data_IF_176771727702
#
_entry.id   IF_176771727702
#
_cell.length_a   1.000
_cell.length_b   1.000
_cell.length_c   1.000
_cell.angle_alpha   90.00
_cell.angle_beta   90.00
_cell.angle_gamma   90.00
#
_symmetry.space_group_name_H-M   'P 1'
#
loop_
_entity.id
_entity.type
_entity.pdbx_description
1 polymer ?
#
# COMPACT_ATOMS: atom_id res chain seq x y z
N UNK A 1 10.81 42.79 26.48
CA UNK A 1 12.35 41.68 26.46
C UNK A 1 11.99 40.37 25.89
N UNK A 2 12.71 40.33 24.78
CA UNK A 2 12.69 38.49 24.09
C UNK A 2 13.09 37.93 25.09
N UNK A 3 12.46 37.06 25.56
CA UNK A 3 13.01 35.55 26.46
C UNK A 3 13.63 34.98 25.13
N UNK A 4 15.01 34.44 25.25
CA UNK A 4 15.70 33.39 24.75
C UNK A 4 15.66 32.72 25.55
N UNK A 5 15.77 30.97 24.80
CA UNK A 5 15.80 29.77 25.53
C UNK A 5 16.85 29.41 24.91
N UNK A 6 17.87 28.56 25.89
CA UNK A 6 19.20 27.40 25.23
C UNK A 6 17.89 26.24 23.85
N UNK A 7 19.08 25.48 23.39
CA UNK A 7 18.71 24.58 22.81
C UNK A 7 18.39 23.22 23.66
N UNK A 8 18.49 23.34 24.75
CA UNK A 8 18.20 22.21 25.82
C UNK A 8 16.91 22.86 26.25
N UNK A 9 16.48 23.95 26.78
CA UNK A 9 15.22 24.55 27.49
C UNK A 9 14.40 24.58 26.34
N UNK A 10 14.40 24.96 25.20
CA UNK A 10 13.73 24.29 23.73
C UNK A 10 12.93 23.18 23.52
N UNK A 11 14.23 22.53 23.71
CA UNK A 11 14.46 20.59 23.99
C UNK A 11 13.18 19.88 24.71
N UNK A 12 13.57 20.08 25.85
CA UNK A 12 12.77 19.88 27.01
C UNK A 12 11.38 20.43 26.53
N UNK A 13 11.20 21.81 26.66
CA UNK A 13 9.32 22.18 26.87
C UNK A 13 8.77 21.63 25.79
N UNK A 14 9.50 21.55 24.14
CA UNK A 14 8.97 20.53 23.05
C UNK A 14 9.05 19.30 23.06
N UNK A 15 9.04 18.54 24.15
CA UNK A 15 9.66 17.04 24.12
C UNK A 15 10.41 16.44 23.13
N UNK A 16 11.35 17.15 22.86
CA UNK A 16 12.45 16.34 21.64
C UNK A 16 13.70 16.61 21.94
N UNK A 17 14.45 15.79 21.33
CA UNK A 17 16.05 15.86 21.24
C UNK A 17 16.83 16.95 21.01
N UNK A 18 17.70 17.47 21.80
CA UNK A 18 18.41 18.19 21.07
C UNK A 18 19.08 18.21 19.97
N UNK A 19 19.31 16.86 19.41
CA UNK A 19 19.59 16.41 18.15
C UNK A 19 18.70 16.69 17.25
N UNK A 20 17.35 16.60 17.36
CA UNK A 20 16.12 16.83 16.97
C UNK A 20 16.43 18.32 16.11
N UNK A 21 16.25 19.07 16.93
CA UNK A 21 16.41 20.30 17.13
C UNK A 21 17.86 20.87 15.80
N UNK A 22 19.34 20.31 16.08
CA UNK A 22 20.09 20.28 15.11
C UNK A 22 19.89 20.10 13.70
N UNK A 23 18.91 19.05 13.91
CA UNK A 23 18.69 18.11 12.23
C UNK A 23 17.83 18.97 11.54
N UNK A 24 17.03 19.61 12.28
CA UNK A 24 16.08 20.65 12.37
C UNK A 24 16.80 22.00 11.52
N UNK A 25 18.18 22.34 12.12
CA UNK A 25 18.88 23.84 11.33
C UNK A 25 19.23 22.78 10.50
N UNK A 26 19.85 21.88 10.24
CA UNK A 26 20.68 21.55 9.43
C UNK A 26 20.32 21.16 7.93
N UNK A 27 18.90 21.05 8.35
CA UNK A 27 17.85 20.67 6.95
C UNK A 27 16.96 22.19 6.45
N UNK A 28 17.75 22.89 7.27
CA UNK A 28 16.86 24.67 6.82
C UNK A 28 14.96 24.13 7.45
N UNK A 29 15.15 23.54 8.36
CA UNK A 29 13.34 23.51 8.55
C UNK A 29 13.28 24.64 9.78
N UNK A 30 13.62 24.75 11.06
CA UNK A 30 14.14 25.50 11.93
C UNK A 30 15.14 25.98 12.28
N UNK A 31 15.76 27.33 12.07
CA UNK A 31 16.94 27.81 12.44
C UNK A 31 16.96 28.69 13.71
N UNK A 32 18.31 28.42 14.82
CA UNK A 32 17.78 28.87 16.02
C UNK A 32 17.90 30.69 15.45
N UNK A 33 17.02 31.29 16.52
CA UNK A 33 16.66 33.04 16.65
C UNK A 33 17.72 33.56 16.74
N UNK A 34 19.36 33.35 17.55
CA UNK A 34 20.02 33.65 17.63
C UNK A 34 21.36 32.65 18.06
N UNK A 35 22.35 33.22 17.78
CA UNK A 35 23.74 32.32 17.68
C UNK A 35 24.72 33.10 18.38
N UNK A 36 25.26 32.87 19.75
CA UNK A 36 26.36 33.42 20.48
C UNK A 36 27.51 33.56 19.37
N UNK A 37 27.95 34.01 18.50
CA UNK A 37 29.14 34.05 18.03
C UNK A 37 30.56 33.88 18.62
N UNK A 38 30.67 33.88 20.24
CA UNK A 38 31.37 33.79 20.97
C UNK A 38 31.94 32.02 21.21
N UNK A 39 30.75 31.78 21.46
CA UNK A 39 30.49 29.97 22.38
C UNK A 39 29.70 29.42 21.33
N UNK A 40 29.24 29.52 19.97
CA UNK A 40 28.53 28.65 19.34
C UNK A 40 27.35 28.33 20.04
N UNK A 41 26.76 29.45 21.25
CA UNK A 41 25.38 28.28 21.99
C UNK A 41 24.47 28.73 20.98
N UNK A 42 23.57 28.00 20.95
CA UNK A 42 21.88 28.40 19.73
C UNK A 42 20.79 28.96 21.04
N UNK A 43 20.27 29.86 20.07
CA UNK A 43 18.81 30.05 21.25
C UNK A 43 18.08 30.55 20.59
N UNK A 44 16.90 29.74 20.91
CA UNK A 44 15.41 30.44 20.01
C UNK A 44 14.62 31.05 21.20
N UNK A 45 13.41 31.60 20.06
CA UNK A 45 12.87 32.71 21.15
C UNK A 45 11.35 32.26 20.98
N UNK A 46 10.32 32.65 21.97
CA UNK A 46 9.52 32.08 21.75
C UNK A 46 8.43 31.87 20.97
N UNK A 47 8.59 32.85 19.70
CA UNK A 47 7.94 32.59 18.48
C UNK A 47 7.98 31.46 17.57
N UNK A 48 9.61 30.66 18.17
CA UNK A 48 9.88 29.35 17.47
C UNK A 48 9.02 28.00 17.92
N UNK A 49 8.32 28.53 19.57
CA UNK A 49 7.31 27.24 19.63
C UNK A 49 6.20 26.80 18.61
N UNK A 50 5.31 27.63 17.83
CA UNK A 50 4.75 27.52 16.83
C UNK A 50 4.94 27.20 15.89
N UNK A 51 6.34 27.37 15.43
CA UNK A 51 6.56 27.10 14.55
C UNK A 51 7.07 25.22 14.44
N UNK A 52 7.42 24.75 15.90
CA UNK A 52 8.14 23.53 16.31
C UNK A 52 6.79 22.96 16.51
N UNK A 53 5.35 23.12 17.22
CA UNK A 53 4.23 22.40 16.93
C UNK A 53 3.87 22.65 15.37
N UNK A 54 3.85 23.30 14.65
CA UNK A 54 3.39 23.05 13.32
C UNK A 54 4.05 21.90 12.63
N UNK A 55 5.53 21.64 13.10
CA UNK A 55 6.13 20.95 12.42
C UNK A 55 5.93 19.47 12.89
N UNK A 56 5.67 18.92 14.40
CA UNK A 56 5.10 18.52 14.97
C UNK A 56 3.93 17.90 14.04
N UNK A 57 3.04 18.51 14.26
CA UNK A 57 1.88 18.04 13.19
C UNK A 57 1.90 17.62 12.11
N UNK A 58 2.79 18.52 10.88
CA UNK A 58 2.70 17.47 9.90
C UNK A 58 3.51 16.48 10.08
N UNK A 59 4.34 16.31 11.09
CA UNK A 59 4.97 14.52 11.14
C UNK A 59 4.30 13.98 11.55
N UNK A 60 3.05 14.12 12.27
CA UNK A 60 2.36 12.80 12.85
C UNK A 60 1.17 12.81 11.51
N UNK A 61 1.18 13.54 10.93
CA UNK A 61 0.33 13.37 9.40
C UNK A 61 0.89 12.53 8.23
N UNK A 62 2.30 12.15 8.98
CA UNK A 62 3.18 11.28 7.95
C UNK A 62 3.85 12.24 6.60
N UNK A 63 3.73 13.65 6.54
CA UNK A 63 4.21 14.53 5.40
C UNK A 63 5.93 14.01 5.74
N UNK A 64 7.02 14.09 4.80
CA UNK A 64 8.01 14.36 4.25
C UNK A 64 8.70 15.92 4.95
N UNK A 65 9.92 15.85 5.32
CA UNK A 65 10.93 17.33 5.87
C UNK A 65 10.58 18.22 4.85
N UNK A 66 10.85 17.74 3.80
CA UNK A 66 10.72 18.57 2.37
C UNK A 66 9.49 19.66 1.92
N UNK A 67 8.54 18.91 2.43
CA UNK A 67 6.82 19.36 2.11
C UNK A 67 6.93 20.00 3.50
N UNK A 68 7.24 20.30 4.63
CA UNK A 68 7.19 20.35 5.79
C UNK A 68 7.74 21.93 5.60
N UNK A 69 9.08 21.92 5.41
CA UNK A 69 9.81 22.96 5.02
C UNK A 69 9.00 23.72 4.06
N UNK A 70 8.24 23.61 3.17
CA UNK A 70 7.46 24.34 2.48
C UNK A 70 6.23 24.93 3.02
N UNK A 71 5.55 24.23 3.98
CA UNK A 71 4.26 24.52 4.93
C UNK A 71 5.02 25.93 5.67
N UNK A 72 6.57 25.86 6.50
CA UNK A 72 6.99 26.68 7.53
C UNK A 72 7.56 27.76 6.67
N UNK A 73 8.16 27.58 5.18
CA UNK A 73 8.83 29.05 4.94
C UNK A 73 7.53 29.73 4.07
N UNK A 74 6.76 28.86 3.46
CA UNK A 74 5.98 29.83 2.32
C UNK A 74 4.61 29.99 3.01
N UNK A 75 4.59 30.34 4.08
CA UNK A 75 3.24 31.09 4.48
C UNK A 75 3.07 32.28 3.95
N UNK A 76 2.65 31.91 2.16
CA UNK A 76 2.00 33.13 1.75
C UNK A 76 0.17 33.36 1.55
N UNK A 77 -0.18 32.19 1.74
CA UNK A 77 -1.58 32.06 1.93
C UNK A 77 -2.33 30.84 2.87
N UNK A 78 -3.62 31.01 3.31
CA UNK A 78 -4.08 29.90 4.01
C UNK A 78 -4.21 29.13 3.16
N UNK A 79 -4.98 29.37 1.71
CA UNK A 79 -5.26 28.75 0.49
C UNK A 79 -4.13 27.64 0.23
N UNK A 80 -2.67 28.03 0.09
CA UNK A 80 -1.87 27.08 0.13
C UNK A 80 -1.60 26.22 0.88
N UNK A 81 -1.56 26.23 2.15
CA UNK A 81 -2.13 25.82 3.46
C UNK A 81 -3.03 24.18 3.05
N UNK A 82 -4.40 24.85 2.82
CA UNK A 82 -5.44 24.03 2.79
C UNK A 82 -5.46 22.93 1.33
N UNK A 83 -4.43 23.43 0.27
CA UNK A 83 -4.21 22.13 -0.48
C UNK A 83 -3.16 21.43 -0.59
N UNK A 84 -1.95 21.85 0.49
CA UNK A 84 -0.98 20.78 0.99
C UNK A 84 -1.62 19.91 1.64
N UNK A 85 -2.96 20.35 2.82
CA UNK A 85 -3.32 19.34 3.77
C UNK A 85 -4.22 18.75 2.89
N UNK A 86 -5.22 19.10 2.08
CA UNK A 86 -5.83 18.52 1.12
C UNK A 86 -5.03 17.17 -0.14
N UNK A 87 -3.87 17.44 -0.45
CA UNK A 87 -3.45 16.13 -1.21
C UNK A 87 -2.66 15.64 0.03
N UNK A 88 -2.63 15.65 1.20
CA UNK A 88 -2.07 14.78 1.83
C UNK A 88 -3.25 13.92 2.72
N UNK A 89 -4.22 14.39 2.82
CA UNK A 89 -5.65 13.59 3.18
C UNK A 89 -5.89 12.75 2.01
N UNK A 90 -5.61 13.19 0.92
CA UNK A 90 -6.02 12.55 -0.62
C UNK A 90 -4.52 11.03 -0.49
N UNK A 91 -3.24 11.21 -0.23
CA UNK A 91 -2.31 9.95 0.02
C UNK A 91 -2.53 9.14 1.06
N UNK A 92 -3.35 9.34 2.44
CA UNK A 92 -3.77 8.85 3.18
C UNK A 92 -5.12 7.73 2.71
N UNK A 93 -6.04 8.35 2.00
CA UNK A 93 -7.03 7.36 1.68
C UNK A 93 -6.62 6.56 0.64
N UNK A 94 -5.74 6.72 -0.10
CA UNK A 94 -5.08 5.67 -0.96
C UNK A 94 -3.95 4.72 -0.38
N UNK A 95 -3.02 5.24 0.35
CA UNK A 95 -3.25 4.45 1.49
C UNK A 95 -3.82 3.05 2.42
N UNK A 96 -4.78 3.73 2.64
CA UNK A 96 -6.19 3.51 3.29
C UNK A 96 -6.95 2.13 2.50
N UNK A 97 -7.30 2.17 1.29
CA UNK A 97 -7.33 1.45 0.15
C UNK A 97 -6.28 0.50 -0.07
N UNK A 98 -5.10 0.82 -0.54
CA UNK A 98 -3.90 -0.56 -0.11
C UNK A 98 -4.35 -1.16 0.72
N UNK A 99 -4.32 -0.89 1.61
CA UNK A 99 -4.13 -1.61 3.62
C UNK A 99 -5.52 -2.29 3.42
N UNK A 100 -6.48 -2.21 2.77
CA UNK A 100 -7.71 -2.85 2.95
C UNK A 100 -8.04 -3.84 1.96
N UNK A 101 -7.23 -3.67 1.21
CA UNK A 101 -7.01 -4.55 0.14
C UNK A 101 -6.46 -5.58 0.59
N UNK A 102 -4.90 -5.25 0.63
CA UNK A 102 -3.98 -6.53 1.66
C UNK A 102 -4.84 -6.79 2.81
N UNK A 103 -5.56 -6.68 3.47
CA UNK A 103 -6.31 -7.39 4.31
C UNK A 103 -7.64 -8.42 3.77
N UNK A 104 -7.98 -7.82 2.83
CA UNK A 104 -9.15 -8.28 1.99
C UNK A 104 -8.18 -9.98 1.81
N UNK A 105 -7.01 -9.72 1.08
CA UNK A 105 -6.35 -10.56 0.26
C UNK A 105 -6.11 -11.84 1.42
N UNK A 106 -5.33 -11.30 2.89
CA UNK A 106 -4.59 -12.10 3.95
C UNK A 106 -6.35 -13.11 4.21
N UNK A 107 -7.54 -12.33 4.57
CA UNK A 107 -8.95 -13.18 4.79
C UNK A 107 -9.07 -13.93 4.23
N UNK A 108 -9.30 -13.87 2.84
CA UNK A 108 -9.13 -15.00 1.41
C UNK A 108 -8.31 -16.09 1.81
N UNK A 109 -7.12 -15.66 2.14
CA UNK A 109 -6.55 -17.32 2.12
C UNK A 109 -6.51 -17.81 3.50
N UNK A 110 -7.01 -17.26 4.91
CA UNK A 110 -7.13 -17.62 6.02
C UNK A 110 -8.39 -18.81 5.26
N UNK A 111 -9.36 -17.99 4.96
CA UNK A 111 -11.12 -19.12 4.79
C UNK A 111 -10.34 -19.71 4.18
N UNK A 112 -9.76 -20.33 2.88
CA UNK A 112 -9.11 -21.37 1.79
C UNK A 112 -8.31 -21.76 2.98
N UNK A 113 -7.57 -21.58 3.47
CA UNK A 113 -7.11 -22.86 4.36
C UNK A 113 -7.80 -23.25 5.99
N UNK A 114 -8.51 -22.21 6.07
CA UNK A 114 -9.74 -22.89 7.41
C UNK A 114 -10.58 -24.35 6.44
N UNK A 115 -10.79 -23.85 5.26
CA UNK A 115 -11.73 -24.80 4.92
C UNK A 115 -11.25 -25.97 4.33
N UNK A 116 -9.48 -25.85 4.55
CA UNK A 116 -9.48 -26.82 3.40
C UNK A 116 -9.07 -28.27 4.74
N UNK A 117 -8.24 -27.56 6.15
CA UNK A 117 -8.23 -27.82 7.03
C UNK A 117 -9.75 -28.81 7.91
N UNK A 118 -11.00 -27.98 7.80
CA UNK A 118 -12.08 -28.86 7.73
C UNK A 118 -12.39 -29.65 7.34
N UNK A 119 -12.34 -29.83 6.15
CA UNK A 119 -12.39 -30.74 5.08
C UNK A 119 -11.49 -32.41 5.60
N UNK A 120 -10.61 -32.21 5.76
CA UNK A 120 -9.38 -33.19 5.86
C UNK A 120 -9.40 -33.60 4.39
N UNK A 121 -8.16 -34.74 4.83
CA UNK A 121 -7.82 -35.31 3.67
C UNK A 121 -8.19 -36.84 3.13
N UNK A 122 -8.67 -36.71 1.99
CA UNK A 122 -8.59 -38.43 1.78
C UNK A 122 -10.55 -38.06 1.53
N UNK A 123 -11.33 -37.38 1.58
CA UNK A 123 -12.84 -36.95 1.95
C UNK A 123 -13.50 -36.30 0.68
N UNK A 124 -14.96 -36.95 0.60
CA UNK A 124 -15.25 -36.65 -0.81
C UNK A 124 -16.35 -35.62 -0.17
N UNK A 125 -16.45 -34.19 -1.20
CA UNK A 125 -17.81 -33.43 -0.80
C UNK A 125 -18.39 -32.42 -1.83
N UNK A 126 -19.56 -32.45 -1.38
CA UNK A 126 -19.98 -31.33 -2.40
C UNK A 126 -20.28 -29.68 -1.80
N UNK A 127 -19.74 -29.34 -2.54
CA UNK A 127 -19.45 -27.22 -2.31
C UNK A 127 -20.46 -27.02 -3.63
N UNK A 128 -21.53 -25.90 -2.87
CA UNK A 128 -22.20 -24.70 -3.46
C UNK A 128 -21.43 -23.73 -4.06
N UNK A 129 -21.45 -22.96 -4.88
CA UNK A 129 -20.90 -21.99 -5.57
C UNK A 129 -22.21 -21.37 -6.04
N UNK A 130 -22.14 -19.85 -5.90
CA UNK A 130 -22.91 -18.85 -6.56
C UNK A 130 -22.54 -19.17 -8.20
N UNK A 131 -23.20 -18.33 -9.10
CA UNK A 131 -22.64 -18.45 -10.77
C UNK A 131 -21.43 -17.68 -10.82
N UNK A 132 -20.59 -18.07 -11.28
CA UNK A 132 -19.81 -17.69 -11.83
C UNK A 132 -18.92 -17.32 -12.81
N UNK A 133 -18.18 -16.21 -13.57
CA UNK A 133 -18.08 -16.39 -14.88
C UNK A 133 -16.71 -16.09 -14.85
N UNK A 134 -15.68 -17.02 -15.70
CA UNK A 134 -14.85 -17.31 -16.08
C UNK A 134 -14.33 -16.93 -17.46
N UNK A 135 -13.24 -16.23 -18.17
CA UNK A 135 -12.10 -15.56 -19.01
C UNK A 135 -11.57 -17.49 -19.16
N UNK A 136 -12.23 -17.86 -20.62
CA UNK A 136 -11.14 -18.81 -20.28
C UNK A 136 -10.51 -18.73 -21.88
N UNK A 137 -9.39 -19.51 -21.24
CA UNK A 137 -7.60 -19.62 -22.46
C UNK A 137 -7.47 -21.30 -22.86
N UNK A 138 -7.88 -21.42 -23.85
CA UNK A 138 -7.61 -22.65 -24.84
C UNK A 138 -6.34 -23.49 -25.03
N UNK A 139 -5.94 -24.64 -24.28
CA UNK A 139 -4.93 -25.30 -24.54
C UNK A 139 -4.54 -26.33 -25.61
N UNK A 140 -3.52 -25.51 -26.52
CA UNK A 140 -3.18 -26.78 -27.60
C UNK A 140 -2.27 -27.64 -27.49
N UNK A 141 -1.79 -27.91 -26.55
CA UNK A 141 -0.53 -28.75 -26.28
C UNK A 141 -0.85 -29.51 -24.85
N UNK A 142 -0.28 -30.92 -25.67
CA UNK A 142 -0.72 -32.04 -24.56
C UNK A 142 0.63 -32.20 -23.47
N UNK A 143 1.56 -31.85 -23.09
CA UNK A 143 2.52 -32.14 -22.01
C UNK A 143 2.75 -31.57 -21.38
N UNK A 144 2.63 -32.22 -19.99
CA UNK A 144 3.02 -31.42 -18.49
C UNK A 144 3.72 -30.48 -17.77
N UNK A 145 5.02 -30.84 -19.10
CA UNK A 145 5.74 -29.44 -18.40
C UNK A 145 5.56 -27.84 -18.64
N UNK A 146 4.88 -28.07 -19.98
CA UNK A 146 4.68 -26.78 -20.29
C UNK A 146 3.31 -26.26 -19.70
N UNK A 147 2.43 -26.98 -18.83
CA UNK A 147 1.51 -26.54 -18.40
C UNK A 147 1.34 -25.30 -17.34
N UNK A 148 2.46 -25.43 -16.85
CA UNK A 148 3.12 -24.26 -15.62
C UNK A 148 3.75 -22.98 -16.26
N UNK A 149 3.91 -23.40 -17.71
CA UNK A 149 4.66 -22.66 -18.01
C UNK A 149 3.43 -21.49 -18.57
N UNK A 150 2.33 -22.25 -19.12
CA UNK A 150 1.38 -21.22 -20.27
C UNK A 150 0.22 -20.98 -19.27
N UNK A 151 0.36 -21.29 -17.69
CA UNK A 151 -0.45 -21.31 -16.78
C UNK A 151 0.46 -19.45 -16.18
N UNK A 152 1.32 -19.58 -16.29
CA UNK A 152 2.40 -18.45 -15.87
C UNK A 152 2.20 -17.41 -16.89
N UNK A 153 2.24 -17.83 -18.17
CA UNK A 153 1.21 -16.52 -19.07
C UNK A 153 -0.12 -16.30 -18.62
N UNK A 154 -0.62 -16.88 -18.95
CA UNK A 154 -1.88 -16.43 -18.62
C UNK A 154 -2.26 -15.50 -17.44
N UNK A 155 -1.52 -16.11 -16.27
CA UNK A 155 -1.22 -15.24 -14.95
C UNK A 155 -0.74 -13.64 -15.11
N UNK A 156 0.49 -13.53 -16.02
CA UNK A 156 1.16 -12.27 -16.30
C UNK A 156 0.03 -11.57 -17.16
N UNK A 157 -1.04 -12.02 -18.11
CA UNK A 157 -1.80 -11.38 -19.26
C UNK A 157 -2.87 -10.65 -18.03
N UNK A 158 -3.79 -11.45 -17.28
CA UNK A 158 -4.26 -11.55 -16.25
C UNK A 158 -3.86 -9.97 -15.34
N UNK A 159 -2.53 -10.32 -14.70
CA UNK A 159 -2.14 -9.70 -13.98
C UNK A 159 -2.14 -7.72 -14.23
N UNK A 160 -1.53 -7.65 -16.04
CA UNK A 160 -1.28 -6.83 -17.12
C UNK A 160 -2.68 -5.99 -16.73
N UNK A 161 -3.71 -6.98 -17.64
CA UNK A 161 -5.08 -6.15 -17.99
C UNK A 161 -6.36 -5.87 -16.85
N UNK A 162 -5.77 -6.44 -15.95
CA UNK A 162 -6.94 -6.26 -15.16
C UNK A 162 -6.17 -6.29 -13.36
N UNK A 163 -6.22 -4.86 -12.77
CA UNK A 163 -5.88 -4.74 -11.31
C UNK A 163 -6.19 -5.36 -10.58
N UNK A 164 -5.45 -5.65 -9.07
CA UNK A 164 -6.06 -6.68 -8.42
C UNK A 164 -6.80 -7.95 -8.42
N UNK A 165 -6.24 -8.76 -9.09
CA UNK A 165 -7.19 -10.09 -9.92
C UNK A 165 -6.61 -10.91 -8.53
N UNK A 166 -7.56 -11.27 -7.72
CA UNK A 166 -7.99 -12.32 -6.79
C UNK A 166 -8.52 -13.29 -7.36
N UNK A 167 -7.58 -13.75 -8.17
CA UNK A 167 -8.16 -15.00 -9.25
C UNK A 167 -8.29 -16.42 -8.71
N UNK A 168 -9.11 -16.85 -8.85
CA UNK A 168 -9.62 -18.24 -8.96
C UNK A 168 -9.65 -19.24 -10.00
N UNK A 169 -8.68 -19.96 -10.18
CA UNK A 169 -8.02 -20.78 -11.13
C UNK A 169 -8.89 -22.07 -11.18
N UNK A 170 -9.40 -22.61 -12.69
CA UNK A 170 -10.21 -23.78 -12.69
C UNK A 170 -9.50 -24.22 -13.83
N UNK A 171 -9.58 -25.55 -14.39
CA UNK A 171 -8.91 -26.29 -15.07
C UNK A 171 -10.45 -27.03 -15.53
N UNK A 172 -10.48 -27.24 -17.03
CA UNK A 172 -11.42 -28.56 -17.23
C UNK A 172 -10.10 -29.70 -18.13
N UNK A 173 -10.79 -30.69 -17.87
CA UNK A 173 -10.26 -31.99 -18.64
C UNK A 173 -11.39 -32.79 -18.99
N UNK A 174 -11.37 -33.26 -20.27
CA UNK A 174 -12.22 -34.57 -20.45
C UNK A 174 -12.58 -35.74 -19.73
N UNK A 175 -13.46 -36.00 -19.54
CA UNK A 175 -13.67 -37.35 -18.82
C UNK A 175 -13.26 -38.69 -19.54
N UNK A 176 -13.36 -38.30 -21.14
CA UNK A 176 -12.78 -39.53 -22.12
C UNK A 176 -11.55 -39.65 -21.97
N UNK A 177 -10.73 -38.69 -22.08
CA UNK A 177 -9.08 -39.05 -21.93
C UNK A 177 -8.89 -39.30 -20.91
N UNK A 178 -9.37 -39.11 -19.32
CA UNK A 178 -9.35 -39.00 -18.01
C UNK A 178 -9.17 -40.90 -18.17
N UNK A 179 -10.29 -41.16 -18.82
CA UNK A 179 -10.64 -43.05 -18.63
C UNK A 179 -9.85 -43.68 -19.72
N UNK A 180 -9.07 -43.03 -20.50
CA UNK A 180 -8.61 -43.80 -21.45
C UNK A 180 -7.27 -43.20 -21.09
N UNK A 181 -6.77 -42.57 -20.41
CA UNK A 181 -4.65 -42.27 -19.97
C UNK A 181 -4.75 -42.64 -18.76
N UNK A 182 -5.58 -42.56 -18.08
CA UNK A 182 -5.13 -42.43 -16.73
C UNK A 182 -4.43 -41.55 -16.20
N UNK A 183 -4.07 -40.41 -17.13
CA UNK A 183 -3.31 -39.14 -16.68
C UNK A 183 -4.51 -38.11 -17.02
N UNK A 184 -4.51 -37.17 -16.16
CA UNK A 184 -5.58 -35.72 -16.47
C UNK A 184 -4.91 -34.99 -16.89
N UNK A 185 -5.13 -34.95 -18.46
CA UNK A 185 -4.74 -33.76 -19.74
C UNK A 185 -5.97 -32.58 -19.52
N UNK A 186 -4.98 -31.65 -19.03
CA UNK A 186 -6.08 -30.45 -18.91
C UNK A 186 -6.02 -29.32 -20.15
N UNK A 187 -7.48 -29.05 -20.57
CA UNK A 187 -8.21 -28.47 -21.67
C UNK A 187 -7.56 -26.82 -21.88
N UNK A 188 -8.09 -26.31 -20.72
CA UNK A 188 -8.38 -25.07 -20.48
C UNK A 188 -7.93 -24.94 -18.83
N UNK A 189 -7.17 -23.06 -19.17
CA UNK A 189 -7.25 -22.57 -18.04
C UNK A 189 -8.50 -21.71 -18.09
N UNK A 190 -8.93 -21.37 -16.54
CA UNK A 190 -10.02 -20.94 -16.93
C UNK A 190 -9.57 -19.70 -15.59
N UNK A 191 -9.79 -18.54 -15.23
CA UNK A 191 -9.90 -17.80 -14.43
C UNK A 191 -11.20 -16.65 -14.08
N UNK A 192 -11.75 -16.80 -12.59
CA UNK A 192 -12.47 -16.10 -12.01
C UNK A 192 -11.76 -14.82 -11.81
N UNK A 193 -12.44 -13.30 -12.58
CA UNK A 193 -12.17 -12.26 -12.45
C UNK A 193 -13.04 -11.56 -11.14
N UNK A 194 -13.77 -12.26 -10.50
CA UNK A 194 -14.75 -11.54 -9.32
C UNK A 194 -16.03 -11.11 -10.76
N UNK A 195 -16.37 -9.63 -9.58
CA UNK A 195 -17.19 -9.11 -9.92
C UNK A 195 -16.87 -7.64 -10.73
N UNK A 196 -15.47 -8.12 -11.45
CA UNK A 196 -15.23 -6.98 -12.49
C UNK A 196 -16.12 -6.70 -13.82
N UNK A 197 -17.06 -5.95 -13.41
CA UNK A 197 -18.33 -5.49 -14.69
C UNK A 197 -17.53 -4.84 -15.96
N UNK A 198 -15.99 -4.45 -15.96
CA UNK A 198 -15.71 -4.69 -17.17
C UNK A 198 -15.65 -5.13 -18.19
N UNK A 199 -16.42 -6.16 -18.43
CA UNK A 199 -16.15 -7.38 -19.70
C UNK A 199 -17.00 -6.53 -21.04
N UNK A 200 -15.48 -5.81 -22.00
CA UNK A 200 -16.39 -5.44 -22.83
C UNK A 200 -15.50 -6.95 -23.55
N UNK A 201 -16.87 -7.40 -24.09
CA UNK A 201 -16.89 -8.59 -24.85
C UNK A 201 -16.59 -7.91 -26.76
N UNK A 202 -15.43 -8.09 -26.77
CA UNK A 202 -14.81 -8.09 -28.35
C UNK A 202 -15.23 -9.40 -28.80
N UNK A 203 -15.74 -9.20 -29.69
CA UNK A 203 -16.36 -10.36 -30.55
C UNK A 203 -15.43 -10.87 -31.82
#
# INVERSE_FOLDING_TARGET
MVKYLSIGQMAKLNNISVQTLRHYEKVELLKPSYINETTGYRYYSMKDFSTIDLIKQCKAMGMPLEEIKEVTHNYTSLESIFNILGNQKQIIYEKMRELENIKNKIESLENKIKISLDQGLNTVFIKYNEERTFKTYHYKDRYTDEFEIILRKVLLEVERDYENVNAEIAFTTSYSDMKLNHNVVYKNVMINLGENKNFIDEK
#
